data_IF_655271448494
#
_entry.id   IF_655271448494
#
_cell.length_a   1.000
_cell.length_b   1.000
_cell.length_c   1.000
_cell.angle_alpha   90.00
_cell.angle_beta   90.00
_cell.angle_gamma   90.00
#
_symmetry.space_group_name_H-M   'P 1'
#
loop_
_entity.id
_entity.type
_entity.pdbx_description
1 polymer ?
#
# COMPACT_ATOMS: atom_id res chain seq x y z
N UNK A 1 -30.53 11.95 18.28
CA UNK A 1 -30.12 11.23 18.00
C UNK A 1 -28.36 11.38 18.24
N UNK A 2 -28.06 9.83 18.59
CA UNK A 2 -26.90 9.55 18.62
C UNK A 2 -25.66 10.49 17.28
N UNK A 3 -24.78 11.29 17.74
CA UNK A 3 -23.96 11.57 17.05
C UNK A 3 -22.58 10.78 17.11
N UNK A 4 -22.96 10.02 15.38
CA UNK A 4 -22.25 8.63 15.27
C UNK A 4 -20.63 9.01 14.76
N UNK A 5 -19.54 8.72 15.68
CA UNK A 5 -18.87 8.89 15.51
C UNK A 5 -17.49 8.41 14.39
N UNK A 6 -17.41 8.95 13.42
CA UNK A 6 -16.46 8.77 11.97
C UNK A 6 -15.22 8.22 12.91
N UNK A 7 -14.68 8.15 13.53
CA UNK A 7 -12.73 8.37 14.20
C UNK A 7 -13.24 7.36 15.41
N UNK A 8 -12.26 6.10 15.76
CA UNK A 8 -12.39 5.79 16.95
C UNK A 8 -10.93 6.33 17.63
N UNK A 9 -10.38 7.29 18.44
CA UNK A 9 -9.51 7.32 19.58
C UNK A 9 -8.72 6.13 20.16
N UNK A 10 -7.34 6.25 19.99
CA UNK A 10 -6.94 5.02 20.66
C UNK A 10 -5.73 5.65 21.35
N UNK A 11 -5.62 5.44 22.48
CA UNK A 11 -3.97 6.21 23.07
C UNK A 11 -3.45 5.06 22.96
N UNK A 12 -2.25 4.69 22.89
CA UNK A 12 -1.28 4.20 23.73
C UNK A 12 -0.48 4.20 24.41
N UNK A 13 -0.14 3.07 25.54
CA UNK A 13 0.97 3.32 26.93
C UNK A 13 1.69 4.27 26.48
N UNK A 14 2.42 4.41 25.68
CA UNK A 14 3.67 5.41 24.95
C UNK A 14 2.87 6.89 24.67
N UNK A 15 1.79 7.13 25.54
CA UNK A 15 0.72 8.34 24.84
C UNK A 15 0.71 8.94 23.31
N UNK A 16 0.72 8.15 22.61
CA UNK A 16 0.57 7.85 21.06
C UNK A 16 -1.24 8.10 20.91
N UNK A 17 -1.71 9.16 20.50
CA UNK A 17 -3.41 8.96 20.05
C UNK A 17 -3.24 8.46 18.37
N UNK A 18 -4.00 6.97 18.04
CA UNK A 18 -3.89 7.09 16.91
C UNK A 18 -5.62 7.21 16.68
N UNK A 19 -5.80 7.85 15.27
CA UNK A 19 -7.11 8.10 15.07
C UNK A 19 -7.63 7.03 13.97
N UNK A 20 -8.40 6.13 14.60
CA UNK A 20 -8.91 4.97 12.97
C UNK A 20 -10.83 5.49 12.65
N UNK A 21 -10.38 5.42 11.19
CA UNK A 21 -11.43 5.89 10.64
C UNK A 21 -13.05 4.21 10.77
N UNK A 22 -13.92 4.75 11.39
CA UNK A 22 -14.85 3.50 11.50
C UNK A 22 -15.81 3.26 10.09
N UNK A 23 -16.08 2.46 9.90
CA UNK A 23 -16.57 1.95 8.81
C UNK A 23 -18.36 2.47 8.92
N UNK A 24 -18.37 2.46 8.06
CA UNK A 24 -19.92 2.62 7.90
C UNK A 24 -21.14 1.96 7.67
N UNK A 25 -22.23 1.93 7.66
CA UNK A 25 -22.93 0.80 7.67
C UNK A 25 -23.49 0.10 6.21
N UNK A 26 -23.13 1.29 5.13
CA UNK A 26 -23.05 1.39 3.68
C UNK A 26 -22.04 0.65 3.39
N UNK A 27 -20.70 1.23 3.78
CA UNK A 27 -19.52 0.08 3.00
C UNK A 27 -19.72 -1.33 3.57
N UNK A 28 -20.11 -1.73 5.27
CA UNK A 28 -20.67 -2.83 5.65
C UNK A 28 -21.39 -3.90 4.92
N UNK A 29 -22.62 -3.35 4.37
CA UNK A 29 -23.06 -4.07 3.51
C UNK A 29 -22.77 -4.31 2.19
N UNK A 30 -22.18 -3.35 1.44
CA UNK A 30 -21.63 -4.01 0.32
C UNK A 30 -19.94 -4.69 0.29
N UNK A 31 -19.46 -5.01 1.37
CA UNK A 31 -18.89 -5.75 1.59
C UNK A 31 -19.38 -7.08 1.80
N UNK A 32 -20.87 -6.98 2.09
CA UNK A 32 -21.78 -8.66 2.68
C UNK A 32 -22.15 -8.75 1.02
N UNK A 33 -22.54 -8.35 0.21
CA UNK A 33 -23.09 -8.17 -0.73
C UNK A 33 -22.19 -8.85 -1.63
N UNK A 34 -20.90 -8.70 -1.53
CA UNK A 34 -19.69 -9.36 -2.22
C UNK A 34 -19.18 -10.97 -1.58
N UNK A 35 -19.73 -10.61 -0.28
CA UNK A 35 -19.03 -12.14 0.26
C UNK A 35 -20.36 -13.01 0.60
N UNK A 36 -21.41 -12.35 0.01
CA UNK A 36 -22.34 -13.42 -0.21
C UNK A 36 -22.95 -13.50 -1.71
N UNK A 37 -22.33 -13.40 -2.38
CA UNK A 37 -22.31 -13.42 -4.15
C UNK A 37 -20.82 -14.69 -4.30
N UNK A 38 -20.29 -14.25 -3.61
CA UNK A 38 -18.71 -15.42 -3.50
C UNK A 38 -19.52 -16.65 -2.62
N UNK A 39 -19.76 -16.29 -1.28
CA UNK A 39 -20.42 -17.68 -1.00
C UNK A 39 -21.75 -18.74 -1.93
N UNK A 40 -22.62 -17.58 -2.65
CA UNK A 40 -23.54 -18.85 -3.39
C UNK A 40 -22.74 -18.81 -4.60
N UNK A 41 -21.97 -18.23 -5.12
CA UNK A 41 -21.04 -19.22 -6.37
C UNK A 41 -20.50 -20.92 -5.64
N UNK A 42 -19.69 -20.61 -4.57
CA UNK A 42 -19.00 -21.98 -4.14
C UNK A 42 -19.98 -22.27 -3.94
N UNK A 43 -21.48 -22.49 -3.12
CA UNK A 43 -22.49 -23.42 -2.54
C UNK A 43 -23.15 -24.08 -3.66
N UNK A 44 -23.75 -23.08 -5.19
CA UNK A 44 -23.90 -23.49 -6.57
C UNK A 44 -23.14 -24.13 -6.96
N UNK A 45 -21.83 -24.09 -6.91
CA UNK A 45 -21.13 -25.18 -7.58
C UNK A 45 -20.45 -26.42 -6.71
N UNK A 46 -20.16 -26.69 -5.20
CA UNK A 46 -20.77 -27.61 -4.42
C UNK A 46 -22.10 -28.33 -4.87
N UNK A 47 -23.10 -28.03 -4.62
CA UNK A 47 -24.14 -27.98 -5.15
C UNK A 47 -24.27 -28.79 -6.43
N UNK A 48 -23.63 -28.07 -7.19
CA UNK A 48 -23.71 -29.02 -8.69
C UNK A 48 -23.16 -30.49 -8.81
N UNK A 49 -22.19 -30.50 -7.93
CA UNK A 49 -21.14 -31.91 -7.56
C UNK A 49 -21.95 -32.73 -6.91
N UNK A 50 -23.15 -32.29 -5.80
CA UNK A 50 -23.28 -33.10 -5.22
C UNK A 50 -24.44 -33.71 -5.65
N UNK A 51 -25.48 -32.75 -6.67
CA UNK A 51 -25.95 -33.81 -7.67
C UNK A 51 -26.39 -34.99 -7.88
N UNK A 52 -24.77 -35.26 -8.23
CA UNK A 52 -25.12 -37.07 -8.50
C UNK A 52 -24.83 -37.98 -7.59
N UNK A 53 -25.37 -37.49 -6.31
CA UNK A 53 -26.06 -38.18 -4.94
C UNK A 53 -27.37 -37.82 -5.20
N UNK A 54 -28.20 -36.99 -6.09
CA UNK A 54 -29.91 -37.23 -6.15
C UNK A 54 -30.01 -38.26 -6.68
N UNK A 55 -29.20 -38.71 -7.52
CA UNK A 55 -29.78 -40.18 -8.50
C UNK A 55 -29.70 -41.59 -7.69
N UNK A 56 -28.98 -41.38 -6.22
CA UNK A 56 -29.22 -42.35 -5.67
C UNK A 56 -30.35 -42.12 -4.39
N UNK A 57 -30.22 -41.19 -3.79
CA UNK A 57 -31.75 -40.40 -2.71
C UNK A 57 -31.62 -39.00 -2.65
N UNK A 58 -32.66 -38.68 -3.20
CA UNK A 58 -33.13 -37.16 -2.95
C UNK A 58 -33.01 -36.26 -1.42
N UNK A 59 -33.36 -37.10 -0.49
CA UNK A 59 -32.91 -37.14 0.75
C UNK A 59 -31.18 -36.93 0.96
N UNK A 60 -30.87 -38.26 0.78
CA UNK A 60 -29.06 -37.84 1.07
C UNK A 60 -28.63 -36.33 0.00
N UNK A 61 -29.10 -36.17 -1.39
CA UNK A 61 -28.91 -35.06 -1.71
C UNK A 61 -28.99 -33.83 -0.63
N UNK A 62 -30.48 -33.58 -0.35
CA UNK A 62 -30.70 -32.24 0.49
C UNK A 62 -30.03 -32.25 2.03
N UNK A 63 -29.96 -33.39 2.69
CA UNK A 63 -28.98 -32.86 3.76
C UNK A 63 -27.89 -32.87 3.67
N UNK A 64 -27.04 -33.28 2.09
CA UNK A 64 -25.58 -33.01 1.84
C UNK A 64 -25.28 -31.56 1.85
N UNK A 65 -26.30 -31.25 0.98
CA UNK A 65 -26.96 -29.62 0.14
C UNK A 65 -26.88 -28.94 1.24
N UNK A 66 -27.52 -28.85 2.76
CA UNK A 66 -27.73 -28.16 3.65
C UNK A 66 -26.85 -28.10 4.55
N UNK A 67 -25.78 -29.21 4.87
CA UNK A 67 -24.77 -29.64 5.55
C UNK A 67 -23.33 -28.67 4.99
N UNK A 68 -23.22 -28.86 3.56
CA UNK A 68 -21.95 -28.12 3.02
C UNK A 68 -22.12 -26.47 2.81
N UNK A 69 -23.62 -26.26 2.54
CA UNK A 69 -24.10 -24.35 2.55
C UNK A 69 -24.15 -23.96 4.13
N UNK A 70 -23.79 -24.69 4.73
CA UNK A 70 -23.54 -24.23 6.76
C UNK A 70 -22.42 -24.41 6.47
N UNK A 71 -21.47 -25.14 6.57
CA UNK A 71 -20.08 -25.24 6.79
C UNK A 71 -19.53 -24.13 5.92
N UNK A 72 -19.68 -24.25 4.50
CA UNK A 72 -19.12 -22.69 3.28
C UNK A 72 -19.51 -21.19 3.79
N UNK A 73 -20.72 -21.49 4.73
CA UNK A 73 -21.26 -19.48 5.21
C UNK A 73 -20.65 -19.81 6.64
N UNK A 74 -20.23 -20.22 7.77
CA UNK A 74 -19.91 -20.15 8.22
C UNK A 74 -17.69 -20.37 8.35
N UNK A 75 -17.73 -21.22 7.67
CA UNK A 75 -16.20 -21.52 7.29
C UNK A 75 -15.32 -20.40 6.83
N UNK A 76 -16.27 -20.04 5.36
CA UNK A 76 -15.85 -19.25 4.67
C UNK A 76 -15.57 -17.58 5.56
N UNK A 77 -16.68 -16.93 6.29
CA UNK A 77 -16.22 -16.09 7.16
C UNK A 77 -15.08 -16.39 8.16
N UNK A 78 -15.39 -17.50 8.96
CA UNK A 78 -13.84 -18.29 10.19
C UNK A 78 -12.48 -17.73 9.39
N UNK A 79 -12.56 -18.59 8.23
CA UNK A 79 -11.39 -19.15 7.31
C UNK A 79 -10.82 -17.63 7.30
N UNK A 80 -11.19 -16.94 5.97
CA UNK A 80 -11.33 -15.62 5.93
C UNK A 80 -10.64 -14.58 6.59
N UNK A 81 -11.34 -14.61 7.73
CA UNK A 81 -11.03 -13.69 8.96
C UNK A 81 -9.77 -14.22 9.56
N UNK A 82 -10.12 -15.17 10.21
CA UNK A 82 -8.47 -15.82 10.59
C UNK A 82 -7.37 -15.66 9.94
N UNK A 83 -7.09 -15.98 8.60
CA UNK A 83 -6.03 -15.86 7.60
C UNK A 83 -5.81 -15.18 7.15
N UNK A 84 -6.61 -13.65 7.03
CA UNK A 84 -6.26 -12.26 6.18
C UNK A 84 -6.64 -11.71 7.12
N UNK A 85 -6.28 -12.04 9.18
CA UNK A 85 -6.48 -10.81 9.68
C UNK A 85 -7.59 -10.07 10.15
N UNK A 86 -8.98 -10.39 10.08
CA UNK A 86 -9.90 -9.35 9.76
C UNK A 86 -10.60 -9.17 9.32
N UNK A 87 -10.32 -9.81 7.58
CA UNK A 87 -10.98 -9.46 6.51
C UNK A 87 -11.62 -10.50 5.60
N UNK A 88 -12.85 -10.41 5.25
CA UNK A 88 -13.05 -11.34 4.00
C UNK A 88 -13.03 -11.22 2.59
N UNK A 89 -13.35 -11.64 1.30
CA UNK A 89 -13.18 -11.17 0.07
C UNK A 89 -13.87 -9.29 0.04
N UNK A 90 -14.89 -9.59 0.14
CA UNK A 90 -15.95 -8.10 -0.12
C UNK A 90 -15.01 -6.98 1.28
N UNK A 91 -14.58 -7.16 1.98
CA UNK A 91 -14.10 -6.12 3.18
C UNK A 91 -12.43 -5.88 2.82
N UNK A 92 -12.11 -7.10 1.90
CA UNK A 92 -10.53 -6.94 1.05
C UNK A 92 -11.01 -5.43 0.02
N UNK A 93 -11.54 -6.09 -1.07
CA UNK A 93 -12.33 -5.06 -1.78
C UNK A 93 -12.77 -3.64 -1.81
N UNK A 94 -13.26 -3.57 -0.26
CA UNK A 94 -13.66 -2.52 0.10
C UNK A 94 -12.73 -1.66 0.92
N UNK A 95 -11.56 -2.32 1.37
CA UNK A 95 -10.17 -1.66 2.19
C UNK A 95 -11.05 -1.64 3.94
N UNK A 96 -11.79 -2.56 3.91
CA UNK A 96 -12.20 -3.04 5.67
C UNK A 96 -11.33 -4.07 6.01
N UNK A 97 -11.20 -3.57 6.85
CA UNK A 97 -10.28 -4.75 8.00
C UNK A 97 -11.21 -4.61 10.13
N UNK A 98 -11.64 -5.92 10.18
CA UNK A 98 -11.91 -5.76 11.73
C UNK A 98 -10.61 -5.95 12.28
N UNK A 99 -10.38 -5.21 13.41
CA UNK A 99 -9.91 -4.85 14.91
C UNK A 99 -10.56 -5.11 15.76
N UNK A 100 -9.65 -5.73 17.16
CA UNK A 100 -10.00 -5.43 18.26
C UNK A 100 -10.63 -3.93 18.56
N UNK A 101 -11.43 -4.14 19.98
CA UNK A 101 -11.73 -3.02 19.96
C UNK A 101 -10.74 -1.51 20.68
N UNK A 102 -9.55 -2.49 21.11
CA UNK A 102 -8.49 -1.38 21.25
C UNK A 102 -7.48 -1.31 20.55
N UNK A 103 -7.64 -1.74 19.42
CA UNK A 103 -6.95 -1.50 18.37
C UNK A 103 -5.62 -2.59 18.14
N UNK A 104 -5.70 -3.97 18.82
CA UNK A 104 -4.78 -5.05 18.74
C UNK A 104 -5.14 -5.89 17.64
N UNK A 105 -4.73 -7.18 17.64
CA UNK A 105 -4.59 -8.53 16.82
C UNK A 105 -5.62 -9.13 16.96
N UNK A 106 -7.09 -9.53 16.72
CA UNK A 106 -7.84 -10.58 16.24
C UNK A 106 -7.37 -11.53 16.89
N UNK A 107 -8.42 -11.55 18.21
CA UNK A 107 -8.22 -13.14 18.64
C UNK A 107 -9.06 -14.59 18.17
N UNK A 108 -8.47 -15.86 18.23
CA UNK A 108 -9.48 -16.63 17.46
C UNK A 108 -10.89 -16.52 17.90
N UNK A 109 -10.97 -16.75 19.42
CA UNK A 109 -12.36 -16.80 20.07
C UNK A 109 -12.83 -15.42 19.19
N UNK A 110 -12.76 -14.16 19.22
CA UNK A 110 -13.42 -13.48 18.60
C UNK A 110 -13.89 -13.36 17.44
N UNK A 111 -13.37 -14.13 16.47
CA UNK A 111 -13.38 -14.65 15.68
C UNK A 111 -14.59 -15.24 15.04
N UNK A 112 -14.68 -16.23 15.74
CA UNK A 112 -15.75 -17.72 16.11
C UNK A 112 -17.27 -16.83 16.15
N UNK A 113 -16.80 -16.26 17.83
CA UNK A 113 -18.34 -15.57 18.48
C UNK A 113 -18.84 -14.83 17.27
N UNK A 114 -18.28 -13.95 16.81
CA UNK A 114 -18.90 -13.30 15.99
C UNK A 114 -19.70 -13.51 14.63
N UNK A 115 -18.93 -15.01 14.10
CA UNK A 115 -19.47 -15.70 12.69
C UNK A 115 -20.76 -16.18 13.06
N UNK A 116 -20.18 -16.83 14.14
CA UNK A 116 -21.77 -17.56 14.78
C UNK A 116 -22.94 -16.83 15.43
N UNK A 117 -22.60 -15.65 16.04
CA UNK A 117 -23.50 -14.68 16.23
C UNK A 117 -24.36 -13.97 14.67
N UNK A 118 -23.65 -14.06 13.52
CA UNK A 118 -24.00 -13.61 12.27
C UNK A 118 -25.21 -14.41 11.51
N UNK A 119 -25.77 -15.68 12.41
CA UNK A 119 -26.99 -16.39 12.26
C UNK A 119 -28.28 -15.45 12.88
N UNK A 120 -27.86 -14.75 14.10
CA UNK A 120 -28.62 -14.08 14.93
C UNK A 120 -28.85 -12.95 14.42
N UNK A 121 -27.59 -12.21 13.88
CA UNK A 121 -28.12 -10.99 13.17
C UNK A 121 -28.49 -11.11 11.66
N UNK A 122 -28.69 -12.21 11.42
CA UNK A 122 -29.25 -12.44 9.95
C UNK A 122 -30.74 -12.76 10.45
N UNK A 123 -31.22 -12.61 11.30
CA UNK A 123 -32.90 -12.96 11.88
C UNK A 123 -33.11 -11.65 12.12
N UNK A 124 -35.09 -11.15 11.41
CA UNK A 124 -35.69 -11.70 10.55
C UNK A 124 -35.25 -11.86 8.83
N UNK A 125 -35.39 -11.67 8.06
CA UNK A 125 -35.53 -11.53 6.48
C UNK A 125 -34.31 -10.46 6.31
N UNK A 126 -33.30 -10.62 5.69
CA UNK A 126 -32.66 -9.04 4.96
C UNK A 126 -31.59 -8.42 6.01
N UNK A 127 -31.35 -9.40 6.95
CA UNK A 127 -30.16 -8.94 8.23
C UNK A 127 -30.82 -7.55 8.89
N UNK A 128 -31.97 -7.41 8.94
CA UNK A 128 -32.82 -6.41 10.08
C UNK A 128 -32.05 -6.43 11.41
N UNK A 129 -31.93 -7.57 12.01
CA UNK A 129 -31.35 -6.78 13.61
C UNK A 129 -29.59 -6.63 13.68
N UNK A 130 -28.89 -7.37 12.74
CA UNK A 130 -27.77 -6.42 12.67
C UNK A 130 -27.79 -5.12 11.90
N UNK A 131 -28.19 -4.52 11.04
CA UNK A 131 -28.39 -3.21 10.62
C UNK A 131 -29.04 -2.52 11.74
N UNK A 132 -29.75 -2.43 12.68
CA UNK A 132 -30.60 -2.06 13.77
C UNK A 132 -29.51 -2.01 14.62
N UNK A 133 -28.76 -2.57 15.03
CA UNK A 133 -27.52 -2.85 15.60
C UNK A 133 -26.82 -1.93 15.72
N UNK A 134 -26.44 -1.89 14.19
CA UNK A 134 -25.22 -1.00 13.24
C UNK A 134 -25.29 0.53 13.68
N UNK A 135 -27.34 0.52 13.41
CA UNK A 135 -27.47 2.00 13.49
C UNK A 135 -27.56 2.30 14.86
N UNK A 136 -27.52 1.59 15.94
CA UNK A 136 -27.89 2.22 17.52
C UNK A 136 -26.82 2.62 17.97
N UNK A 137 -25.50 1.30 17.39
CA UNK A 137 -24.67 1.50 17.88
C UNK A 137 -23.25 2.82 17.80
N UNK A 138 -23.21 3.40 18.22
CA UNK A 138 -21.88 4.22 18.26
C UNK A 138 -21.14 4.41 17.77
N UNK A 139 -20.29 2.95 17.67
CA UNK A 139 -18.92 2.59 16.76
C UNK A 139 -19.50 2.00 15.36
N UNK A 140 -20.84 1.97 15.11
CA UNK A 140 -21.34 1.23 14.21
C UNK A 140 -21.11 -0.31 14.07
N UNK A 141 -21.52 -1.17 14.85
CA UNK A 141 -21.05 -2.24 15.81
C UNK A 141 -22.26 -3.32 15.55
N UNK A 142 -22.28 -4.43 14.85
CA UNK A 142 -23.24 -5.47 15.11
C UNK A 142 -23.43 -6.23 16.17
N UNK A 143 -24.48 -7.13 17.05
CA UNK A 143 -24.24 -7.74 17.73
C UNK A 143 -23.20 -8.29 17.54
N UNK A 144 -22.82 -9.34 16.68
CA UNK A 144 -21.40 -9.93 16.60
C UNK A 144 -20.68 -9.19 17.27
N UNK A 145 -20.04 -8.33 16.77
CA UNK A 145 -19.44 -7.17 17.13
C UNK A 145 -19.18 -7.32 18.13
N UNK A 146 -19.91 -6.36 18.91
CA UNK A 146 -20.16 -6.38 20.13
C UNK A 146 -19.86 -7.36 20.98
N UNK A 147 -20.72 -8.86 20.97
CA UNK A 147 -20.64 -9.60 21.79
C UNK A 147 -18.82 -10.18 22.18
N UNK A 148 -18.64 -9.78 20.40
CA UNK A 148 -16.70 -10.03 20.27
C UNK A 148 -15.98 -9.17 20.95
N UNK A 149 -16.05 -7.85 21.28
CA UNK A 149 -15.36 -6.76 21.71
C UNK A 149 -15.07 -6.04 20.47
N UNK A 150 -15.32 -6.10 18.77
CA UNK A 150 -14.40 -6.11 17.67
C UNK A 150 -15.24 -4.68 17.14
N UNK A 151 -14.31 -4.38 16.02
CA UNK A 151 -14.58 -3.00 15.38
C UNK A 151 -14.08 -3.12 14.03
N UNK A 152 -14.68 -2.69 12.73
CA UNK A 152 -14.58 -2.20 11.73
C UNK A 152 -14.40 -1.26 11.46
N UNK A 153 -12.58 -1.27 10.86
CA UNK A 153 -12.21 0.08 10.45
C UNK A 153 -11.82 -0.14 9.08
N UNK A 154 -12.36 1.60 8.31
CA UNK A 154 -11.76 1.38 7.07
C UNK A 154 -10.15 1.65 6.61
N UNK A 155 -8.87 0.88 6.30
CA UNK A 155 -7.91 0.81 5.84
C UNK A 155 -7.40 2.00 4.66
N UNK A 156 -7.92 3.01 4.76
CA UNK A 156 -7.36 3.93 3.25
C UNK A 156 -5.67 3.28 2.86
N UNK A 157 -5.47 2.89 1.19
CA UNK A 157 -4.09 2.86 0.74
C UNK A 157 -3.37 4.03 0.96
N UNK A 158 -2.64 3.87 1.67
CA UNK A 158 -1.32 5.50 1.68
C UNK A 158 -0.58 5.48 0.60
N UNK A 159 -1.44 6.36 -0.63
CA UNK A 159 -0.64 6.77 -1.77
C UNK A 159 0.67 7.06 -0.80
N UNK A 160 1.89 6.25 -1.43
CA UNK A 160 3.13 6.68 -1.55
C UNK A 160 3.50 7.98 -2.11
N UNK A 161 3.87 8.55 -2.15
CA UNK A 161 4.29 9.74 -2.98
C UNK A 161 5.31 9.64 -4.48
N UNK A 162 4.73 9.64 -5.49
CA UNK A 162 5.93 8.72 -6.05
C UNK A 162 7.35 9.36 -6.74
N UNK A 163 8.36 8.34 -6.15
CA UNK A 163 9.42 8.80 -6.33
C UNK A 163 10.11 8.68 -7.67
N UNK A 164 9.58 8.42 -8.72
CA UNK A 164 10.06 8.59 -9.79
C UNK A 164 10.07 10.21 -10.33
N UNK A 165 9.06 11.22 -8.94
CA UNK A 165 9.80 12.69 -9.50
C UNK A 165 10.39 12.72 -9.03
N UNK A 166 10.69 12.09 -8.07
CA UNK A 166 12.02 12.75 -7.53
C UNK A 166 13.26 12.36 -8.45
N UNK A 167 13.69 11.77 -9.93
CA UNK A 167 14.14 11.95 -10.51
C UNK A 167 15.81 11.43 -10.37
N UNK A 168 16.54 10.14 -10.91
CA UNK A 168 17.79 9.95 -11.12
C UNK A 168 17.72 10.98 -12.24
N UNK A 169 17.67 12.09 -12.20
CA UNK A 169 18.53 13.28 -12.80
C UNK A 169 19.36 13.29 -14.31
N UNK A 170 18.69 12.21 -15.31
CA UNK A 170 19.65 11.89 -16.37
C UNK A 170 19.97 13.95 -17.04
N UNK A 171 19.30 14.57 -16.44
CA UNK A 171 19.30 16.45 -17.38
C UNK A 171 20.65 16.83 -16.47
N UNK A 172 21.23 16.71 -17.51
CA UNK A 172 23.01 17.96 -17.91
C UNK A 172 23.00 19.22 -17.27
N UNK A 173 21.89 19.95 -16.10
CA UNK A 173 22.09 21.63 -16.17
C UNK A 173 23.04 22.49 -16.97
N UNK A 174 23.96 22.22 -17.43
CA UNK A 174 25.13 22.85 -17.78
C UNK A 174 24.90 22.57 -18.96
N UNK A 175 24.00 21.63 -20.07
CA UNK A 175 24.03 21.82 -21.31
C UNK A 175 22.91 23.09 -21.82
N UNK A 176 22.30 23.31 -21.00
CA UNK A 176 20.81 24.44 -21.20
C UNK A 176 22.26 26.28 -21.50
N UNK A 177 23.34 26.08 -21.54
CA UNK A 177 24.23 27.08 -21.93
C UNK A 177 25.14 26.72 -23.08
N UNK A 178 24.78 26.66 -24.19
CA UNK A 178 25.49 26.47 -25.22
C UNK A 178 27.17 27.10 -25.76
N UNK A 179 26.87 28.30 -25.40
CA UNK A 179 28.12 29.18 -25.72
C UNK A 179 29.44 29.07 -24.44
N UNK A 180 28.61 28.72 -22.97
CA UNK A 180 29.83 28.19 -22.04
C UNK A 180 30.29 27.07 -22.16
N UNK A 181 29.66 25.97 -22.87
CA UNK A 181 29.56 24.79 -23.00
C UNK A 181 31.00 24.54 -24.23
N UNK A 182 30.63 25.95 -25.02
CA UNK A 182 31.62 26.05 -26.31
C UNK A 182 33.24 26.14 -25.70
N UNK A 183 33.45 26.92 -24.11
CA UNK A 183 34.52 27.99 -23.78
C UNK A 183 35.03 26.47 -23.31
N UNK A 184 34.36 25.98 -22.37
CA UNK A 184 34.59 24.54 -21.43
C UNK A 184 35.45 23.85 -22.60
N UNK A 185 34.76 23.47 -23.54
CA UNK A 185 35.56 22.75 -24.98
C UNK A 185 36.91 22.98 -25.32
N UNK A 186 36.73 24.59 -25.42
CA UNK A 186 37.84 25.35 -25.94
C UNK A 186 38.93 25.58 -24.68
N UNK A 187 38.21 25.46 -23.28
CA UNK A 187 39.54 25.54 -22.48
C UNK A 187 40.12 24.50 -21.78
N UNK A 188 38.96 23.50 -21.36
CA UNK A 188 38.83 22.23 -21.18
C UNK A 188 40.40 21.64 -22.08
N UNK A 189 41.62 20.72 -22.07
CA UNK A 189 42.96 20.23 -22.60
C UNK A 189 41.82 18.69 -22.22
N UNK A 190 41.98 17.86 -23.24
CA UNK A 190 41.78 16.88 -23.65
C UNK A 190 42.25 15.58 -22.02
N UNK A 191 43.62 16.08 -22.20
CA UNK A 191 44.27 15.22 -21.43
C UNK A 191 43.68 15.07 -19.82
N UNK A 192 42.96 16.81 -19.18
CA UNK A 192 42.14 17.10 -18.22
C UNK A 192 40.87 16.16 -18.37
N UNK A 193 40.42 16.53 -19.17
CA UNK A 193 38.80 16.02 -19.93
C UNK A 193 39.46 14.03 -19.59
N UNK A 194 40.23 13.50 -19.76
CA UNK A 194 40.41 11.94 -19.62
C UNK A 194 40.94 11.74 -18.17
N UNK A 195 41.80 12.65 -17.34
CA UNK A 195 41.45 12.45 -16.22
C UNK A 195 40.71 12.66 -14.94
N UNK A 196 39.42 13.44 -15.44
CA UNK A 196 38.30 13.44 -15.26
C UNK A 196 37.49 12.26 -14.89
N UNK A 197 37.82 12.07 -16.78
CA UNK A 197 36.67 10.86 -17.22
C UNK A 197 37.36 9.30 -16.38
N UNK A 198 38.05 8.89 -16.16
CA UNK A 198 39.15 7.88 -15.21
C UNK A 198 38.81 7.89 -13.99
N UNK A 199 39.16 8.74 -13.46
CA UNK A 199 38.19 9.34 -11.81
C UNK A 199 36.67 8.94 -11.28
N UNK A 200 36.05 9.48 -12.60
CA UNK A 200 34.39 8.62 -12.55
C UNK A 200 34.56 7.35 -13.04
N UNK A 201 35.31 6.88 -13.66
CA UNK A 201 35.07 5.64 -14.26
C UNK A 201 35.65 4.20 -12.41
N UNK A 202 36.70 4.80 -12.10
CA UNK A 202 37.28 4.64 -10.68
C UNK A 202 36.84 5.09 -9.92
N UNK A 203 35.67 5.68 -9.49
CA UNK A 203 34.60 6.20 -8.24
C UNK A 203 34.48 5.05 -7.37
N UNK A 204 34.28 3.86 -7.77
CA UNK A 204 33.42 3.07 -6.29
C UNK A 204 34.81 2.36 -5.84
N UNK A 205 36.00 1.88 -6.65
CA UNK A 205 37.33 1.34 -6.37
C UNK A 205 38.33 2.53 -5.24
N UNK A 206 37.97 3.97 -4.90
CA UNK A 206 38.43 5.06 -3.88
C UNK A 206 38.21 4.91 -2.99
N UNK A 207 38.29 5.03 -1.85
CA UNK A 207 38.30 5.35 -0.44
C UNK A 207 37.46 6.93 -0.66
N UNK A 208 36.63 6.89 0.72
CA UNK A 208 35.59 7.51 0.58
C UNK A 208 36.01 8.98 0.87
N UNK A 209 37.16 8.97 1.74
CA UNK A 209 37.57 10.78 1.87
C UNK A 209 38.68 10.94 0.23
N UNK A 210 39.34 10.24 0.32
CA UNK A 210 39.92 10.41 -0.91
C UNK A 210 38.95 11.05 -2.41
N UNK A 211 38.20 10.02 -2.42
CA UNK A 211 37.34 10.54 -3.59
C UNK A 211 36.21 12.07 -2.96
N UNK A 212 36.16 12.58 -2.12
CA UNK A 212 35.45 13.67 -1.96
C UNK A 212 36.38 14.56 -2.38
N UNK A 213 37.83 14.98 -2.05
CA UNK A 213 39.03 15.41 -2.24
C UNK A 213 38.93 15.63 -3.58
N UNK A 214 39.56 14.52 -4.44
CA UNK A 214 39.42 14.04 -5.70
C UNK A 214 38.22 15.31 -6.50
N UNK A 215 36.99 15.18 -6.23
CA UNK A 215 36.09 15.39 -7.02
C UNK A 215 35.81 17.00 -6.49
N UNK A 216 36.28 17.39 -5.56
CA UNK A 216 36.35 18.67 -5.40
C UNK A 216 37.05 19.50 -6.01
N UNK A 217 38.38 18.84 -5.79
CA UNK A 217 39.65 19.86 -7.02
C UNK A 217 39.34 19.64 -8.43
N UNK A 218 38.88 18.42 -9.11
CA UNK A 218 38.43 18.58 -10.16
C UNK A 218 37.61 19.39 -10.56
N UNK A 219 36.18 19.60 -9.81
CA UNK A 219 35.47 20.68 -9.44
C UNK A 219 35.61 22.10 -9.66
N UNK A 220 36.56 22.14 -8.50
CA UNK A 220 37.24 23.71 -8.11
C UNK A 220 38.42 24.08 -9.88
N UNK A 221 38.55 23.25 -10.76
CA UNK A 221 39.55 22.98 -11.56
C UNK A 221 38.61 23.77 -12.91
N UNK A 222 37.68 22.80 -13.17
CA UNK A 222 36.59 23.11 -13.58
C UNK A 222 35.94 24.66 -13.94
N UNK A 223 35.25 24.96 -12.55
CA UNK A 223 35.17 26.31 -12.15
C UNK A 223 35.60 27.68 -12.54
N UNK A 224 37.31 27.25 -12.06
CA UNK A 224 38.10 28.17 -12.45
C UNK A 224 38.61 28.38 -14.38
N UNK A 225 37.85 27.56 -15.23
CA UNK A 225 38.29 27.53 -16.22
C UNK A 225 37.00 28.21 -16.65
N UNK A 226 35.38 27.60 -16.66
CA UNK A 226 34.39 28.48 -16.88
C UNK A 226 33.44 28.14 -16.00
N UNK A 227 33.03 29.68 -15.76
CA UNK A 227 31.81 30.11 -14.44
C UNK A 227 30.60 29.81 -15.31
N UNK A 228 29.63 29.00 -14.68
CA UNK A 228 28.09 28.50 -14.73
C UNK A 228 27.35 29.53 -14.20
N UNK A 229 26.16 30.20 -14.62
CA UNK A 229 25.48 30.94 -13.55
C UNK A 229 24.78 29.79 -12.63
N UNK A 230 24.61 30.42 -11.07
CA UNK A 230 24.44 29.95 -10.07
C UNK A 230 23.10 28.59 -10.21
N UNK A 231 22.10 29.15 -11.22
CA UNK A 231 20.63 28.35 -11.55
C UNK A 231 20.70 26.81 -11.56
N UNK A 232 22.55 27.02 -12.34
CA UNK A 232 22.89 25.69 -13.29
C UNK A 232 23.32 24.47 -12.08
N UNK A 233 24.30 25.47 -10.86
CA UNK A 233 24.97 24.53 -10.22
C UNK A 233 24.50 24.70 -8.75
N UNK A 234 23.69 25.28 -8.61
CA UNK A 234 22.97 25.30 -6.82
C UNK A 234 22.41 23.70 -6.81
N UNK A 235 22.72 23.31 -5.47
CA UNK A 235 22.47 21.91 -5.12
C UNK A 235 22.97 21.01 -6.45
N UNK A 236 23.90 20.90 -7.47
CA UNK A 236 24.96 19.90 -7.60
C UNK A 236 26.37 19.70 -6.50
N UNK A 237 26.53 18.35 -6.48
CA UNK A 237 27.76 17.69 -5.56
C UNK A 237 28.64 18.13 -6.73
N UNK A 238 29.85 18.49 -5.89
CA UNK A 238 30.94 18.28 -6.89
C UNK A 238 31.25 16.95 -7.70
N UNK A 239 31.19 15.85 -7.78
CA UNK A 239 31.62 14.94 -8.18
C UNK A 239 30.34 14.54 -9.38
N UNK A 240 29.17 15.01 -9.24
CA UNK A 240 27.92 15.32 -10.00
C UNK A 240 28.35 16.42 -11.45
N UNK A 241 28.91 17.53 -10.61
CA UNK A 241 29.39 18.79 -11.31
C UNK A 241 30.54 18.33 -12.67
N UNK A 242 31.35 17.22 -12.06
CA UNK A 242 32.48 16.80 -12.87
C UNK A 242 32.23 15.61 -13.84
N UNK A 243 31.12 14.88 -13.57
CA UNK A 243 30.07 13.91 -14.52
C UNK A 243 29.55 14.60 -15.82
N UNK A 244 28.50 15.79 -15.05
CA UNK A 244 28.48 16.55 -16.18
C UNK A 244 29.03 17.11 -17.11
N UNK A 245 30.17 17.76 -16.75
CA UNK A 245 31.28 18.63 -17.28
C UNK A 245 32.08 17.33 -18.36
N UNK A 246 32.13 16.33 -17.98
CA UNK A 246 32.74 15.14 -18.76
C UNK A 246 31.89 14.75 -19.39
N UNK A 247 30.35 14.49 -19.23
CA UNK A 247 29.88 14.41 -20.30
C UNK A 247 29.86 14.91 -21.75
N UNK A 248 29.90 16.18 -21.43
CA UNK A 248 29.99 17.79 -22.81
C UNK A 248 31.27 17.65 -23.15
N UNK A 249 32.06 17.48 -22.49
CA UNK A 249 33.21 16.82 -23.43
C UNK A 249 33.39 16.15 -24.29
N UNK A 250 33.03 15.07 -23.99
CA UNK A 250 33.32 13.73 -24.57
C UNK A 250 31.70 13.27 -25.51
N UNK A 251 31.07 14.01 -24.95
CA UNK A 251 29.62 13.61 -26.19
C UNK A 251 29.84 14.07 -27.55
N UNK A 252 29.80 12.89 -28.40
CA UNK A 252 29.92 13.42 -29.71
C UNK A 252 28.66 14.12 -30.38
N UNK A 253 28.44 14.86 -30.69
CA UNK A 253 26.99 15.26 -31.21
C UNK A 253 26.66 14.57 -32.45
N UNK A 254 25.80 12.91 -32.25
CA UNK A 254 25.56 12.47 -33.19
C UNK A 254 24.23 12.70 -32.95
N UNK A 255 23.46 13.88 -33.73
CA UNK A 255 22.30 13.74 -34.87
C UNK A 255 22.06 15.38 -34.61
#
# INVERSE_FOLDING_TARGET
MAEQTTTLQIRTPEGIRFSLLLAGPTSRLLALMVDFACISVASTTISTVLRLFALISQDIFMALAILSGFVISIGYGIGCEWYWQGQTVGKRLLHLRVMDEQGLKLQFSQVVIRNLLRIVDSLPALYLVGGIASLTSRKCQRLGDLAAGTIVIRTPKVQLPDLEQLGTEKFNSLAAYPHLVARLRQKVSREEGAIALRALIRREELDPAARLELFRELAALFRSQVTFPAEAVEGVSDERYVRNVVELLFEQRGR
#
